data_IF_158349683845
#
_entry.id   IF_158349683845
#
_cell.length_a   1.000
_cell.length_b   1.000
_cell.length_c   1.000
_cell.angle_alpha   90.00
_cell.angle_beta   90.00
_cell.angle_gamma   90.00
#
_symmetry.space_group_name_H-M   'P 1'
#
loop_
_entity.id
_entity.type
_entity.pdbx_description
1 polymer ?
#
# COMPACT_ATOMS: atom_id res chain seq x y z
N UNK A 1 33.10 -49.07 -20.27
CA UNK A 1 31.83 -48.78 -20.04
C UNK A 1 30.58 -48.14 -19.16
N UNK A 2 30.77 -46.63 -19.56
CA UNK A 2 30.20 -45.70 -18.37
C UNK A 2 28.75 -46.39 -17.93
N UNK A 3 28.33 -46.47 -16.91
CA UNK A 3 26.76 -46.71 -16.58
C UNK A 3 26.30 -45.51 -16.38
N UNK A 4 25.17 -45.09 -17.55
CA UNK A 4 24.40 -44.11 -17.48
C UNK A 4 23.22 -44.00 -16.36
N UNK A 5 23.30 -43.83 -15.53
CA UNK A 5 22.87 -43.36 -13.92
C UNK A 5 21.48 -42.82 -14.62
N UNK A 6 20.55 -43.33 -14.42
CA UNK A 6 18.63 -43.24 -14.93
C UNK A 6 18.53 -42.16 -13.86
N UNK A 7 18.08 -40.74 -14.27
CA UNK A 7 17.56 -40.16 -13.19
C UNK A 7 16.10 -40.28 -12.84
N UNK A 8 15.98 -40.45 -11.46
CA UNK A 8 14.82 -40.77 -11.23
C UNK A 8 13.82 -40.63 -11.43
N UNK A 9 12.36 -40.53 -11.86
CA UNK A 9 10.84 -39.94 -12.30
C UNK A 9 10.81 -38.80 -11.22
N UNK A 10 10.64 -37.39 -11.96
CA UNK A 10 10.24 -36.75 -10.92
C UNK A 10 9.11 -37.29 -10.34
N UNK A 11 8.40 -36.39 -9.03
CA UNK A 11 7.44 -37.07 -8.56
C UNK A 11 6.28 -36.35 -9.12
N UNK A 12 5.11 -37.15 -9.59
CA UNK A 12 3.91 -36.32 -10.06
C UNK A 12 3.68 -35.18 -9.05
N UNK A 13 3.17 -34.04 -9.91
CA UNK A 13 2.37 -32.67 -8.95
C UNK A 13 1.22 -33.20 -8.24
N UNK A 14 1.67 -33.20 -6.72
CA UNK A 14 0.16 -33.07 -5.73
C UNK A 14 -1.13 -31.78 -5.91
N UNK A 15 -2.17 -32.37 -6.21
CA UNK A 15 -3.21 -31.40 -6.51
C UNK A 15 -4.15 -31.49 -4.93
N UNK A 16 -3.43 -31.71 -4.31
CA UNK A 16 -4.61 -31.77 -2.84
C UNK A 16 -3.95 -30.86 -1.94
N UNK A 17 -4.92 -30.10 -1.80
CA UNK A 17 -5.32 -29.03 -0.30
C UNK A 17 -4.42 -29.61 0.78
N UNK A 18 -3.25 -29.46 2.01
CA UNK A 18 -2.72 -30.06 2.72
C UNK A 18 -4.16 -29.05 3.84
N UNK A 19 -4.84 -30.55 4.49
CA UNK A 19 -5.59 -30.38 5.64
C UNK A 19 -4.68 -31.36 6.88
N UNK A 20 -4.81 -30.40 8.10
CA UNK A 20 -4.39 -31.65 9.27
C UNK A 20 -5.53 -32.42 9.62
N UNK A 21 -4.86 -33.45 9.72
CA UNK A 21 -5.66 -34.78 10.28
C UNK A 21 -5.98 -34.53 11.30
N UNK A 22 -7.44 -34.50 12.16
CA UNK A 22 -7.13 -35.74 13.48
C UNK A 22 -8.26 -36.44 13.25
N UNK A 23 -8.00 -36.95 14.67
CA UNK A 23 -8.84 -38.24 14.96
C UNK A 23 -9.96 -37.81 15.62
N UNK A 24 -10.33 -36.70 16.19
CA UNK A 24 -11.24 -35.85 16.91
C UNK A 24 -12.26 -35.30 15.63
N UNK A 25 -13.52 -35.65 15.29
CA UNK A 25 -14.48 -35.46 14.48
C UNK A 25 -14.75 -33.95 14.35
N UNK A 26 -15.11 -33.40 15.22
CA UNK A 26 -15.16 -31.38 15.62
C UNK A 26 -13.38 -30.49 15.07
N UNK A 27 -12.59 -31.49 15.71
CA UNK A 27 -11.76 -30.72 15.04
C UNK A 27 -10.93 -30.78 13.96
N UNK A 28 -11.16 -31.91 13.11
CA UNK A 28 -10.92 -32.32 11.88
C UNK A 28 -11.60 -31.66 10.93
N UNK A 29 -13.10 -31.10 11.45
CA UNK A 29 -14.12 -29.85 10.79
C UNK A 29 -13.56 -28.69 11.00
N UNK A 30 -13.25 -28.53 11.67
CA UNK A 30 -12.64 -27.22 12.30
C UNK A 30 -11.01 -26.46 11.31
N UNK A 31 -10.19 -27.59 10.86
CA UNK A 31 -9.24 -27.86 10.44
C UNK A 31 -9.63 -27.99 9.09
N UNK A 32 -10.31 -28.35 8.45
CA UNK A 32 -11.14 -28.08 7.21
C UNK A 32 -11.53 -26.55 7.18
N UNK A 33 -12.44 -26.32 7.80
CA UNK A 33 -12.69 -24.68 8.01
C UNK A 33 -12.07 -23.76 7.76
N UNK A 34 -10.87 -24.46 8.34
CA UNK A 34 -9.21 -23.25 8.23
C UNK A 34 -8.64 -22.97 7.38
N UNK A 35 -8.60 -24.71 6.37
CA UNK A 35 -8.24 -24.76 5.23
C UNK A 35 -8.83 -23.93 4.36
N UNK A 36 -10.04 -23.92 3.75
CA UNK A 36 -10.43 -23.17 3.15
C UNK A 36 -10.51 -21.99 2.96
N UNK A 37 -10.43 -21.47 4.08
CA UNK A 37 -10.79 -19.90 4.26
C UNK A 37 -8.92 -19.66 4.74
N UNK A 38 -8.05 -20.07 4.43
CA UNK A 38 -6.77 -19.23 4.43
C UNK A 38 -6.43 -18.58 3.26
N UNK A 39 -5.73 -17.56 3.61
CA UNK A 39 -5.63 -15.83 2.27
C UNK A 39 -4.37 -17.48 1.04
N UNK A 40 -3.83 -18.22 1.60
CA UNK A 40 -3.23 -18.81 0.46
C UNK A 40 -3.90 -19.52 -0.54
N UNK A 41 -4.92 -20.21 0.19
CA UNK A 41 -5.82 -21.08 -0.79
C UNK A 41 -6.42 -20.03 -0.98
N UNK A 42 -7.24 -19.50 -1.01
CA UNK A 42 -7.90 -17.82 -1.82
C UNK A 42 -7.63 -17.62 -2.88
N UNK A 43 -5.89 -16.75 -3.11
CA UNK A 43 -4.87 -16.68 -3.95
C UNK A 43 -4.76 -18.17 -4.55
N UNK A 44 -4.52 -19.18 -4.75
CA UNK A 44 -4.10 -20.22 -5.56
C UNK A 44 -5.56 -20.72 -6.16
N UNK A 45 -6.61 -20.24 -5.66
CA UNK A 45 -7.93 -20.63 -6.09
C UNK A 45 -7.47 -19.80 -7.76
N UNK A 46 -7.68 -18.44 -7.39
CA UNK A 46 -7.81 -16.85 -7.86
C UNK A 46 -6.92 -17.56 -9.50
N UNK A 47 -5.41 -18.06 -8.94
CA UNK A 47 -4.54 -18.00 -9.87
C UNK A 47 -4.97 -19.06 -10.39
N UNK A 48 -5.49 -20.25 -10.44
CA UNK A 48 -5.51 -21.47 -10.92
C UNK A 48 -7.14 -21.49 -12.27
N UNK A 49 -7.91 -20.34 -11.62
CA UNK A 49 -8.79 -19.43 -12.53
C UNK A 49 -8.42 -18.85 -13.64
N UNK A 50 -7.42 -17.81 -13.40
CA UNK A 50 -6.66 -16.87 -14.70
C UNK A 50 -6.26 -17.52 -15.12
N UNK A 51 -4.82 -18.58 -15.06
CA UNK A 51 -3.75 -19.01 -15.57
C UNK A 51 -4.11 -20.25 -16.77
N UNK A 52 -3.51 -20.18 -17.95
CA UNK A 52 -3.40 -21.29 -18.66
C UNK A 52 -3.14 -22.47 -17.81
N UNK A 53 -4.12 -23.75 -18.52
CA UNK A 53 -3.57 -25.22 -18.08
C UNK A 53 -2.26 -25.56 -18.29
N UNK A 54 -1.16 -24.94 -19.20
CA UNK A 54 -0.10 -25.10 -19.57
C UNK A 54 0.82 -24.67 -18.37
N UNK A 55 0.50 -23.80 -18.10
CA UNK A 55 1.31 -22.97 -16.84
C UNK A 55 0.60 -23.91 -15.59
N UNK A 56 -0.13 -24.01 -14.92
CA UNK A 56 -0.58 -24.88 -13.88
C UNK A 56 -0.77 -26.35 -14.03
N UNK A 57 -0.45 -27.28 -14.89
CA UNK A 57 -0.27 -28.36 -15.28
C UNK A 57 1.40 -28.82 -14.24
N UNK A 58 2.31 -28.20 -14.39
CA UNK A 58 3.20 -28.68 -13.42
C UNK A 58 3.00 -28.26 -12.15
N UNK A 59 2.30 -27.62 -11.53
CA UNK A 59 1.76 -27.07 -10.01
C UNK A 59 2.19 -27.92 -9.01
N UNK A 60 2.46 -27.81 -7.89
CA UNK A 60 2.62 -28.48 -6.52
C UNK A 60 1.38 -27.71 -5.62
N UNK A 61 0.66 -28.59 -5.49
CA UNK A 61 -0.58 -27.13 -4.65
C UNK A 61 0.18 -27.31 -3.36
N UNK A 62 0.41 -28.09 -2.79
CA UNK A 62 1.25 -27.87 -1.54
C UNK A 62 2.36 -27.00 -1.29
N UNK A 63 3.28 -26.99 -2.27
CA UNK A 63 4.08 -26.08 -2.66
C UNK A 63 3.97 -24.84 -2.55
N UNK A 64 2.97 -24.73 -3.51
CA UNK A 64 2.72 -23.83 -3.89
C UNK A 64 1.86 -22.69 -2.49
N UNK A 65 1.13 -23.42 -1.92
CA UNK A 65 0.37 -22.89 -0.56
C UNK A 65 1.56 -22.39 0.37
N UNK A 66 2.42 -23.05 0.45
CA UNK A 66 3.62 -23.25 1.08
C UNK A 66 4.27 -21.69 1.12
N UNK A 67 4.49 -21.35 -0.54
CA UNK A 67 5.31 -19.89 -1.05
C UNK A 67 4.49 -18.84 -0.61
N UNK A 68 2.83 -19.35 -1.15
CA UNK A 68 2.09 -17.73 -0.44
C UNK A 68 2.35 -17.63 0.85
N UNK A 69 2.54 -18.78 1.49
CA UNK A 69 2.13 -18.55 3.12
C UNK A 69 3.52 -17.62 3.55
N UNK A 70 4.93 -18.09 2.68
CA UNK A 70 6.31 -17.86 3.15
C UNK A 70 6.38 -16.01 2.62
N UNK A 71 5.76 -16.15 1.67
CA UNK A 71 5.54 -14.97 1.32
C UNK A 71 4.53 -13.94 2.33
N UNK A 72 3.45 -14.40 2.64
CA UNK A 72 2.84 -13.82 3.48
C UNK A 72 3.82 -13.15 5.01
N UNK A 73 4.52 -14.39 5.33
CA UNK A 73 5.57 -13.73 6.29
C UNK A 73 6.52 -13.07 5.98
N UNK A 74 6.80 -13.22 4.90
CA UNK A 74 7.90 -11.94 4.41
C UNK A 74 7.68 -10.85 4.59
N UNK A 75 6.18 -10.76 4.28
CA UNK A 75 5.74 -9.21 4.40
C UNK A 75 5.84 -9.02 5.27
N UNK A 76 4.89 -9.57 6.70
CA UNK A 76 4.57 -9.68 7.65
C UNK A 76 5.93 -9.15 8.67
N UNK A 77 7.00 -9.70 8.49
CA UNK A 77 8.39 -9.49 8.62
C UNK A 77 9.18 -8.13 8.44
N UNK A 78 8.73 -7.18 7.23
CA UNK A 78 9.03 -5.98 6.57
C UNK A 78 9.84 -5.97 5.53
N UNK A 79 10.02 -7.32 5.14
CA UNK A 79 11.02 -7.93 3.74
C UNK A 79 10.45 -7.70 2.55
N UNK A 80 10.43 -6.72 2.19
CA UNK A 80 9.92 -5.85 0.61
C UNK A 80 10.22 -6.04 -0.83
N UNK A 81 11.21 -7.06 -0.79
CA UNK A 81 11.87 -7.64 -1.45
C UNK A 81 10.92 -8.42 -2.91
N UNK A 82 10.32 -9.16 -2.60
CA UNK A 82 9.14 -9.67 -3.49
C UNK A 82 8.11 -8.69 -3.84
N UNK A 83 7.79 -7.81 -3.26
CA UNK A 83 6.59 -6.50 -3.81
C UNK A 83 7.47 -5.61 -4.66
N UNK A 84 9.25 -4.99 -4.28
CA UNK A 84 9.88 -4.42 -5.00
C UNK A 84 9.91 -5.02 -6.40
N UNK A 85 10.40 -6.32 -6.54
CA UNK A 85 10.79 -7.39 -7.89
C UNK A 85 9.39 -7.00 -7.94
N UNK A 86 7.74 -7.24 -8.02
CA UNK A 86 6.77 -7.49 -8.63
C UNK A 86 6.60 -6.45 -8.99
N UNK A 87 6.22 -4.80 -7.92
CA UNK A 87 6.15 -3.58 -9.10
C UNK A 87 7.39 -3.07 -9.65
N UNK A 88 8.49 -3.71 -10.05
CA UNK A 88 9.42 -3.19 -10.78
C UNK A 88 9.07 -3.96 -12.20
N UNK A 89 8.50 -5.46 -12.09
CA UNK A 89 8.30 -5.97 -13.69
C UNK A 89 6.69 -5.14 -13.81
N UNK A 90 6.28 -4.96 -12.94
CA UNK A 90 4.98 -4.45 -13.38
C UNK A 90 4.99 -2.67 -14.03
N UNK A 91 5.95 -2.02 -13.77
CA UNK A 91 6.17 -1.01 -14.22
C UNK A 91 7.14 -1.24 -15.59
N UNK A 92 7.79 -2.19 -15.59
CA UNK A 92 8.41 -2.55 -17.16
C UNK A 92 7.37 -2.71 -18.44
N UNK A 93 6.48 -3.80 -17.89
CA UNK A 93 5.74 -4.68 -18.88
C UNK A 93 4.66 -3.18 -19.13
N UNK A 94 4.27 -2.36 -18.58
CA UNK A 94 3.33 -0.97 -18.62
C UNK A 94 3.90 -0.06 -19.48
N UNK A 95 5.37 -0.10 -19.02
CA UNK A 95 6.24 0.70 -20.11
C UNK A 95 6.28 0.09 -21.39
N UNK A 96 6.04 -1.11 -21.40
CA UNK A 96 6.74 -1.96 -23.24
C UNK A 96 5.21 -1.55 -23.66
N UNK A 97 4.22 -2.09 -23.02
CA UNK A 97 2.45 -2.05 -23.67
C UNK A 97 2.37 -0.44 -24.06
N UNK A 98 2.95 1.06 -23.30
CA UNK A 98 3.33 2.14 -23.85
C UNK A 98 4.04 2.57 -25.06
N UNK A 99 5.00 1.57 -24.93
CA UNK A 99 6.06 1.75 -26.52
C UNK A 99 5.35 0.73 -27.36
N UNK A 100 4.81 -0.34 -27.57
CA UNK A 100 3.90 -1.00 -28.69
C UNK A 100 2.41 -0.31 -28.89
N UNK A 101 1.81 0.57 -27.90
CA UNK A 101 0.72 1.10 -28.40
C UNK A 101 0.96 2.08 -29.14
N UNK A 102 2.01 2.90 -29.01
CA UNK A 102 2.40 4.19 -29.78
C UNK A 102 2.97 4.21 -30.87
N UNK A 103 4.03 3.18 -30.93
CA UNK A 103 4.29 2.35 -32.44
C UNK A 103 2.43 1.81 -33.47
N UNK A 104 1.81 1.12 -32.55
CA UNK A 104 1.14 0.89 -33.18
C UNK A 104 -0.44 2.47 -33.73
N UNK A 105 -0.61 3.41 -32.85
CA UNK A 105 -0.96 4.59 -33.04
C UNK A 105 -0.31 5.14 -34.20
N UNK A 106 1.11 5.14 -34.36
CA UNK A 106 1.64 5.63 -35.49
C UNK A 106 1.54 5.47 -36.90
N UNK A 107 1.26 3.90 -36.98
CA UNK A 107 0.66 3.33 -37.89
C UNK A 107 -0.14 3.19 -38.74
N UNK A 108 -1.28 4.26 -38.00
CA UNK A 108 -2.76 4.07 -38.25
C UNK A 108 -3.29 5.30 -38.72
N UNK A 109 -3.56 5.14 -40.15
CA UNK A 109 -4.03 6.15 -41.30
C UNK A 109 -5.26 6.48 -40.68
N UNK A 110 -6.15 6.10 -39.91
CA UNK A 110 -7.66 6.42 -39.55
C UNK A 110 -7.52 7.51 -37.77
N UNK A 111 -7.72 8.18 -37.91
CA UNK A 111 -7.33 9.06 -37.01
C UNK A 111 -8.35 8.51 -35.57
N UNK A 112 -9.33 8.38 -35.97
CA UNK A 112 -10.18 7.50 -34.65
C UNK A 112 -9.36 6.22 -33.99
N UNK A 113 -9.01 5.66 -35.01
CA UNK A 113 -7.62 4.57 -34.12
C UNK A 113 -6.48 4.89 -33.76
N UNK A 114 -5.64 6.06 -34.45
CA UNK A 114 -4.75 6.50 -33.85
C UNK A 114 -5.06 7.17 -32.30
N UNK A 115 -6.37 8.05 -32.51
CA UNK A 115 -6.54 8.00 -30.47
C UNK A 115 -6.95 7.34 -29.61
N UNK A 116 -7.65 6.65 -30.13
CA UNK A 116 -7.52 5.08 -29.23
C UNK A 116 -6.33 4.52 -28.67
N UNK A 117 -5.54 4.67 -29.75
CA UNK A 117 -4.12 3.50 -29.22
C UNK A 117 -3.31 4.52 -28.31
N UNK A 118 -3.44 5.94 -28.64
CA UNK A 118 -2.72 6.91 -27.94
C UNK A 118 -3.31 7.27 -26.74
N UNK A 119 -4.32 6.98 -26.62
CA UNK A 119 -5.27 7.11 -25.30
C UNK A 119 -4.25 6.07 -24.61
N UNK A 120 -4.50 4.64 -24.61
CA UNK A 120 -4.31 3.50 -23.76
C UNK A 120 -2.96 3.96 -23.66
N UNK A 121 -2.14 3.88 -24.40
CA UNK A 121 -0.54 4.62 -24.34
C UNK A 121 -0.07 5.22 -23.24
N UNK A 122 -1.07 6.42 -23.28
CA UNK A 122 -0.60 7.77 -22.30
C UNK A 122 -1.14 6.98 -20.75
N UNK A 123 -2.65 6.12 -21.32
CA UNK A 123 -2.59 5.67 -19.74
C UNK A 123 -1.84 4.88 -19.19
N UNK A 124 -1.15 3.46 -20.15
CA UNK A 124 -0.11 2.75 -19.41
C UNK A 124 1.12 3.75 -19.30
N UNK A 125 1.57 4.60 -19.71
CA UNK A 125 2.64 5.24 -19.44
C UNK A 125 2.11 5.92 -17.78
N UNK A 126 1.32 6.56 -17.88
CA UNK A 126 0.36 6.98 -15.89
C UNK A 126 0.45 6.15 -14.93
N UNK A 127 0.13 4.92 -15.24
CA UNK A 127 0.47 3.74 -14.78
C UNK A 127 1.53 3.09 -14.12
N UNK A 128 2.41 3.49 -15.44
CA UNK A 128 4.12 2.90 -14.80
C UNK A 128 4.66 3.79 -14.25
N UNK A 129 4.34 5.08 -14.29
CA UNK A 129 5.06 6.28 -13.40
C UNK A 129 4.07 6.29 -11.82
N UNK A 130 3.00 5.40 -11.59
CA UNK A 130 2.53 5.78 -10.56
C UNK A 130 3.20 4.41 -9.90
N UNK A 131 3.20 3.13 -10.35
CA UNK A 131 3.82 2.18 -10.01
C UNK A 131 5.40 2.32 -9.44
N UNK A 132 6.11 2.68 -10.26
CA UNK A 132 7.34 3.58 -9.78
C UNK A 132 7.43 4.37 -8.23
N UNK A 133 6.25 5.16 -8.75
CA UNK A 133 6.42 6.34 -7.36
C UNK A 133 6.02 5.16 -6.35
N UNK A 134 5.12 4.44 -6.01
CA UNK A 134 4.68 3.61 -5.17
C UNK A 134 6.00 2.84 -4.89
N UNK A 135 6.36 2.51 -5.63
CA UNK A 135 8.08 1.58 -5.18
C UNK A 135 9.06 2.82 -4.61
N UNK A 136 9.17 3.83 -5.12
CA UNK A 136 10.09 4.54 -4.47
C UNK A 136 9.37 4.98 -2.59
N UNK A 137 8.24 5.40 -2.48
CA UNK A 137 7.57 5.39 -1.32
C UNK A 137 8.11 4.20 -0.64
N UNK A 138 7.94 3.05 -1.02
CA UNK A 138 8.15 2.00 -0.16
C UNK A 138 9.77 2.19 0.44
N UNK A 139 10.68 2.44 -0.64
CA UNK A 139 11.90 2.72 -0.54
C UNK A 139 12.43 4.14 0.40
N UNK A 140 12.14 4.92 0.33
CA UNK A 140 11.75 6.30 1.23
C UNK A 140 9.87 6.55 1.81
N UNK A 141 10.05 5.93 2.99
CA UNK A 141 8.68 6.13 3.51
C UNK A 141 8.81 7.93 3.68
N UNK A 142 7.36 8.71 3.62
CA UNK A 142 7.48 9.73 3.74
C UNK A 142 7.73 10.11 5.56
N UNK A 143 8.00 11.05 5.67
CA UNK A 143 8.31 11.15 7.09
C UNK A 143 6.98 12.09 7.77
N UNK A 144 5.99 11.20 8.24
CA UNK A 144 4.42 11.68 8.81
C UNK A 144 5.18 12.18 9.66
N UNK A 145 5.38 13.52 10.27
CA UNK A 145 5.22 14.21 11.69
C UNK A 145 3.82 14.13 11.80
N UNK A 146 3.19 13.39 12.72
CA UNK A 146 2.31 13.30 13.41
C UNK A 146 2.21 14.31 14.26
N UNK A 147 1.75 15.51 14.25
CA UNK A 147 2.01 16.54 15.10
C UNK A 147 0.60 16.42 16.64
N UNK A 148 1.68 15.90 17.25
CA UNK A 148 0.78 15.24 18.68
C UNK A 148 -0.35 16.51 19.00
N UNK A 149 -1.18 16.46 19.34
CA UNK A 149 -2.11 17.56 20.07
C UNK A 149 -2.09 16.56 20.99
N UNK A 150 -1.53 17.46 22.19
CA UNK A 150 -1.47 16.75 23.73
C UNK A 150 -3.40 17.30 23.88
N UNK A 151 -3.96 16.68 23.71
CA UNK A 151 -5.32 17.30 24.30
C UNK A 151 -5.16 16.88 25.87
N UNK A 152 -4.18 17.75 26.39
CA UNK A 152 -4.66 17.32 27.56
C UNK A 152 -5.75 18.73 27.78
N UNK A 153 -7.05 18.22 28.07
CA UNK A 153 -8.50 18.83 28.27
C UNK A 153 -9.31 17.92 29.26
N UNK A 154 -8.69 17.50 30.12
CA UNK A 154 -9.51 16.77 31.21
C UNK A 154 -8.71 15.43 31.69
N UNK A 155 -9.23 15.34 32.96
CA UNK A 155 -8.37 14.14 33.35
C UNK A 155 -9.09 12.89 33.08
N UNK A 156 -8.54 12.40 32.02
CA UNK A 156 -8.94 11.11 31.12
C UNK A 156 -8.22 9.46 32.48
N UNK A 157 -8.77 9.22 32.83
CA UNK A 157 -9.25 7.94 34.08
C UNK A 157 -9.20 6.90 32.85
N UNK A 158 -8.37 6.30 32.78
CA UNK A 158 -8.16 5.06 32.23
C UNK A 158 -8.01 4.04 33.55
N UNK A 159 -9.37 3.53 33.16
CA UNK A 159 -9.93 2.67 34.00
C UNK A 159 -9.44 1.23 33.48
N UNK A 160 -8.75 0.81 33.60
CA UNK A 160 -7.90 -0.86 33.79
C UNK A 160 -8.14 -1.05 34.58
N UNK A 161 -9.29 -2.67 34.09
CA UNK A 161 -9.80 -3.49 35.30
C UNK A 161 -9.26 -4.39 35.91
N UNK A 162 -9.04 -4.09 37.01
CA UNK A 162 -8.43 -4.79 38.01
C UNK A 162 -9.51 -5.14 39.88
N UNK A 163 -10.43 -5.97 39.23
CA UNK A 163 -11.32 -6.31 40.83
C UNK A 163 -10.92 -5.81 42.03
N UNK A 164 -11.62 -5.97 43.01
CA UNK A 164 -11.65 -6.13 44.61
C UNK A 164 -11.17 -5.07 45.41
N UNK A 165 -11.39 -5.06 46.73
CA UNK A 165 -12.83 -4.55 47.18
C UNK A 165 -13.35 -3.48 47.95
N UNK A 166 -14.43 -2.93 48.10
CA UNK A 166 -14.65 -1.51 48.87
C UNK A 166 -14.68 -2.06 50.39
N UNK A 167 -13.63 -0.31 50.34
CA UNK A 167 -13.80 0.54 51.83
C UNK A 167 -14.04 1.70 51.90
N UNK A 168 -15.47 1.95 52.45
CA UNK A 168 -15.66 3.50 52.85
C UNK A 168 -14.65 4.05 53.47
N UNK A 169 -14.79 5.42 52.62
CA UNK A 169 -14.26 6.53 53.27
C UNK A 169 -14.76 8.09 52.85
N UNK A 170 -15.17 8.00 54.27
CA UNK A 170 -16.26 9.54 54.32
C UNK A 170 -15.61 10.78 53.80
N UNK A 171 -15.84 11.69 52.90
CA UNK A 171 -15.34 12.79 52.22
C UNK A 171 -15.88 13.54 53.16
N UNK A 172 -14.93 14.03 54.22
CA UNK A 172 -15.38 15.35 55.32
C UNK A 172 -15.13 16.84 54.17
N UNK A 173 -16.33 17.58 53.85
CA UNK A 173 -15.94 18.85 52.96
C UNK A 173 -15.71 19.85 54.12
N UNK A 174 -14.90 20.35 53.98
CA UNK A 174 -14.11 22.09 54.75
C UNK A 174 -14.73 23.36 53.61
N UNK A 175 -14.87 23.95 53.89
CA UNK A 175 -14.94 25.37 53.15
C UNK A 175 -14.42 26.47 52.89
N UNK A 176 -14.10 26.88 51.94
CA UNK A 176 -13.44 28.21 52.24
C UNK A 176 -12.17 28.73 52.63
N UNK A 177 -11.68 29.70 51.64
CA UNK A 177 -12.01 31.35 51.17
C UNK A 177 -11.59 31.53 49.91
N UNK A 178 -12.26 32.42 49.53
CA UNK A 178 -11.86 33.49 48.49
C UNK A 178 -10.35 34.61 49.44
N UNK A 179 -9.81 34.76 47.77
CA UNK A 179 -8.46 35.54 48.27
C UNK A 179 -8.73 36.27 46.65
N UNK A 180 -8.63 37.65 47.18
CA UNK A 180 -8.83 39.20 46.36
C UNK A 180 -8.32 39.02 45.57
N UNK A 181 -8.73 40.21 44.16
CA UNK A 181 -7.84 40.75 43.84
C UNK A 181 -6.63 41.79 44.26
N UNK A 182 -6.02 42.14 43.12
CA UNK A 182 -4.78 42.88 42.41
C UNK A 182 -3.69 43.41 43.12
N UNK A 183 -2.93 44.18 41.98
CA UNK A 183 -3.19 44.85 40.91
C UNK A 183 -2.03 44.06 39.99
N UNK A 184 -2.05 44.75 38.98
CA UNK A 184 -1.48 45.35 37.99
C UNK A 184 -0.14 45.50 37.66
N UNK A 185 1.02 44.20 36.81
CA UNK A 185 1.97 44.80 35.99
C UNK A 185 1.27 44.41 33.99
N UNK A 186 1.63 45.81 33.64
CA UNK A 186 1.30 45.36 32.17
C UNK A 186 2.53 45.71 31.96
N UNK A 187 2.68 44.54 31.07
CA UNK A 187 3.74 43.86 29.51
C UNK A 187 3.41 43.77 28.53
N UNK A 188 2.96 45.12 27.80
CA UNK A 188 2.82 45.69 26.50
C UNK A 188 3.98 45.13 25.75
N UNK A 189 3.79 44.15 24.98
CA UNK A 189 4.42 43.54 23.72
C UNK A 189 4.03 43.87 22.49
N UNK A 190 3.12 44.75 21.99
CA UNK A 190 2.85 44.21 20.72
C UNK A 190 3.91 44.80 19.73
N UNK A 191 4.51 43.45 19.26
CA UNK A 191 5.31 44.00 18.08
C UNK A 191 4.09 43.94 17.12
N UNK A 192 4.34 45.14 15.69
CA UNK A 192 3.46 45.04 14.66
C UNK A 192 4.56 44.27 13.86
N UNK A 193 4.51 43.44 13.07
CA UNK A 193 4.97 42.82 11.83
C UNK A 193 4.61 43.52 10.19
N UNK A 194 5.76 44.12 9.80
CA UNK A 194 5.46 44.38 8.91
C UNK A 194 4.16 43.94 7.56
N UNK A 195 3.44 44.62 6.55
CA UNK A 195 3.04 44.35 5.50
C UNK A 195 4.58 44.92 4.33
N UNK A 196 5.01 44.11 3.64
CA UNK A 196 6.02 43.85 2.57
C UNK A 196 5.23 43.57 1.58
N UNK A 197 5.25 43.65 0.42
CA UNK A 197 5.15 44.77 -0.38
C UNK A 197 4.65 43.87 -1.77
N UNK A 198 4.12 44.64 -2.37
CA UNK A 198 3.56 44.40 -3.69
C UNK A 198 5.05 44.81 -4.86
N UNK A 199 4.67 43.86 -6.09
CA UNK A 199 4.60 43.78 -7.13
C UNK A 199 6.17 44.04 -7.92
N UNK A 200 6.57 43.27 -9.05
CA UNK A 200 6.69 44.02 -10.04
C UNK A 200 5.80 43.32 -11.41
N UNK A 201 5.40 44.38 -11.62
CA UNK A 201 4.72 44.62 -13.28
C UNK A 201 5.49 43.63 -14.51
N UNK A 202 4.64 42.72 -15.18
CA UNK A 202 5.13 42.30 -16.19
C UNK A 202 4.56 43.47 -17.16
N UNK A 203 6.75 43.61 -18.00
CA UNK A 203 6.46 44.06 -19.26
C UNK A 203 6.01 43.29 -20.79
N UNK A 204 5.09 44.21 -21.31
CA UNK A 204 4.82 43.38 -22.77
C UNK A 204 6.20 43.62 -23.55
N UNK A 205 6.73 42.38 -23.98
CA UNK A 205 7.77 41.72 -25.42
C UNK A 205 6.76 42.14 -26.47
N UNK A 206 6.65 42.93 -27.15
CA UNK A 206 7.12 43.16 -28.24
C UNK A 206 6.03 42.53 -29.53
N UNK A 207 5.31 43.32 -30.18
CA UNK A 207 5.02 43.30 -31.66
C UNK A 207 5.44 42.66 -32.70
N UNK A 208 5.57 41.23 -33.34
CA UNK A 208 6.43 41.88 -34.74
C UNK A 208 5.22 41.65 -35.96
N UNK A 209 5.03 42.51 -36.41
CA UNK A 209 4.50 42.78 -37.36
C UNK A 209 4.75 41.83 -38.89
N UNK A 210 3.93 41.42 -39.34
CA UNK A 210 4.01 40.94 -41.24
C UNK A 210 5.11 40.56 -41.76
N UNK A 211 4.74 39.58 -42.18
CA UNK A 211 4.83 39.15 -43.80
C UNK A 211 4.27 38.21 -44.79
N UNK A 212 2.76 38.88 -45.35
CA UNK A 212 2.48 37.69 -46.12
C UNK A 212 3.09 38.40 -47.31
N UNK A 213 3.90 37.36 -48.22
CA UNK A 213 4.25 37.08 -49.69
C UNK A 213 3.67 35.41 -49.52
N UNK A 214 3.07 35.29 -50.95
CA UNK A 214 2.91 34.17 -51.83
C UNK A 214 1.63 33.44 -51.95
#
# INVERSE_FOLDING_TARGET
MATRMKTPPNPKPSKAIPVRASDNPAEHHGNYAKAITAPEVAAHRVIMACEHQDLTAPLDVPGMLLMLKDQGAAFSSGDMTHAEAMLSAQATALQTLFARLTEKAMMQSHMPNLEAFMRLALRAQSQSRATLQTLAAIKNPPVIYAKQINQTTGQQQINNGVTTPSRKREIETEPNKLLEEAPDERMDTRATSAAVGADPIMAPLGTIDGAAYG
#
